data_IF_492897700104
#
_entry.id   IF_492897700104
#
_cell.length_a   1.000
_cell.length_b   1.000
_cell.length_c   1.000
_cell.angle_alpha   90.00
_cell.angle_beta   90.00
_cell.angle_gamma   90.00
#
_symmetry.space_group_name_H-M   'P 1'
#
loop_
_entity.id
_entity.type
_entity.pdbx_description
1 polymer ?
#
# COMPACT_ATOMS: atom_id res chain seq x y z
N UNK A 1 -20.86 11.66 6.24
CA UNK A 1 -19.82 12.37 6.31
C UNK A 1 -20.41 13.72 5.93
N UNK A 2 -19.53 14.99 6.76
CA UNK A 2 -20.12 16.34 6.13
C UNK A 2 -19.49 16.86 5.42
N UNK A 3 -19.36 17.53 4.46
CA UNK A 3 -18.22 18.13 3.50
C UNK A 3 -19.01 19.80 3.85
N UNK A 4 -17.95 20.37 4.39
CA UNK A 4 -18.15 22.41 4.35
C UNK A 4 -17.06 23.20 3.54
N UNK A 5 -17.68 23.90 2.76
CA UNK A 5 -16.72 24.81 2.26
C UNK A 5 -16.95 25.90 2.91
N UNK A 6 -16.04 26.85 3.48
CA UNK A 6 -15.72 27.95 4.53
C UNK A 6 -14.21 28.77 4.16
N UNK A 7 -14.48 30.05 4.60
CA UNK A 7 -13.57 30.47 4.99
C UNK A 7 -12.84 30.21 6.17
N UNK A 8 -12.48 30.34 6.55
CA UNK A 8 -11.55 29.89 8.07
C UNK A 8 -10.02 29.85 8.32
N UNK A 9 -9.59 30.24 9.30
CA UNK A 9 -8.42 29.73 10.09
C UNK A 9 -8.30 28.67 10.49
N UNK A 10 -7.59 28.30 10.61
CA UNK A 10 -7.21 26.89 11.50
C UNK A 10 -5.82 27.03 11.54
N UNK A 11 -6.13 26.81 13.44
CA UNK A 11 -4.78 26.63 14.24
C UNK A 11 -4.77 25.12 14.69
N UNK A 12 -3.36 24.63 14.58
CA UNK A 12 -3.15 23.09 15.43
C UNK A 12 -2.20 23.51 16.62
N UNK A 13 -2.50 22.77 17.46
CA UNK A 13 -1.87 22.74 18.85
C UNK A 13 -1.29 21.21 18.89
N UNK A 14 -0.50 20.76 19.28
CA UNK A 14 0.10 19.22 19.32
C UNK A 14 1.62 18.96 19.75
N UNK A 15 2.18 17.83 18.42
CA UNK A 15 3.25 17.64 18.86
C UNK A 15 4.37 18.56 18.20
N UNK A 16 3.41 19.75 17.40
CA UNK A 16 3.95 20.41 16.55
C UNK A 16 3.18 21.65 16.39
N UNK A 17 3.23 23.30 16.38
CA UNK A 17 2.23 24.26 16.35
C UNK A 17 2.47 24.59 14.82
N UNK A 18 1.00 24.48 14.18
CA UNK A 18 0.86 25.23 13.19
C UNK A 18 -0.46 26.01 12.49
N UNK A 19 -0.06 26.93 11.96
CA UNK A 19 -1.37 27.96 11.66
C UNK A 19 -1.20 28.08 10.23
N UNK A 20 -2.35 27.76 9.71
CA UNK A 20 -3.49 28.44 8.31
C UNK A 20 -4.09 29.31 7.93
N UNK A 21 -3.96 30.62 7.42
CA UNK A 21 -4.53 31.91 7.60
C UNK A 21 -5.74 32.18 6.92
N UNK A 22 -6.42 32.64 6.71
CA UNK A 22 -7.67 32.69 6.28
C UNK A 22 -7.88 32.86 5.06
N UNK A 23 -8.64 31.51 4.67
CA UNK A 23 -8.70 30.82 3.21
C UNK A 23 -9.79 30.09 3.03
N UNK A 24 -10.90 30.27 1.68
CA UNK A 24 -11.61 29.13 1.47
C UNK A 24 -11.08 27.63 1.11
N UNK A 25 -11.65 27.06 2.09
CA UNK A 25 -11.29 25.43 2.27
C UNK A 25 -12.27 24.49 2.28
N UNK A 26 -11.71 23.16 1.87
CA UNK A 26 -13.04 22.36 2.24
C UNK A 26 -12.52 21.52 3.37
N UNK A 27 -13.78 21.36 4.46
CA UNK A 27 -13.46 21.01 5.43
C UNK A 27 -14.63 19.62 5.56
N UNK A 28 -13.78 18.22 5.64
CA UNK A 28 -14.37 16.83 5.76
C UNK A 28 -14.52 16.40 7.04
N UNK A 29 -15.65 16.01 7.36
CA UNK A 29 -15.81 15.13 8.93
C UNK A 29 -16.74 13.53 8.25
N UNK A 30 -15.75 12.63 8.80
CA UNK A 30 -16.05 11.56 8.28
C UNK A 30 -16.97 10.91 9.39
N UNK A 31 -17.60 9.49 9.17
CA UNK A 31 -18.66 8.62 10.11
C UNK A 31 -17.86 8.28 11.31
N UNK A 32 -16.44 8.09 10.74
CA UNK A 32 -15.28 7.70 12.04
C UNK A 32 -14.52 8.86 13.44
N UNK A 33 -15.55 10.18 13.07
CA UNK A 33 -15.37 11.23 13.55
C UNK A 33 -13.79 12.13 13.06
N UNK A 34 -13.14 11.74 12.29
CA UNK A 34 -11.98 11.95 11.51
C UNK A 34 -12.31 13.12 11.06
N UNK A 35 -11.74 14.35 11.22
CA UNK A 35 -11.49 15.72 10.58
C UNK A 35 -10.50 16.03 9.86
N UNK A 36 -10.87 16.84 8.34
CA UNK A 36 -9.77 16.99 7.78
C UNK A 36 -9.78 18.13 6.93
N UNK A 37 -8.60 19.24 6.36
CA UNK A 37 -8.89 20.57 6.30
C UNK A 37 -8.31 20.78 4.45
N UNK A 38 -8.46 20.97 3.58
CA UNK A 38 -8.15 21.00 1.98
C UNK A 38 -8.11 22.12 1.50
N UNK A 39 -7.58 22.12 0.36
CA UNK A 39 -7.50 23.28 -0.38
C UNK A 39 -7.47 23.12 -1.45
N UNK A 40 -7.21 23.55 -2.83
CA UNK A 40 -7.89 23.35 -3.89
C UNK A 40 -6.85 22.29 -4.96
N UNK A 41 -5.58 22.98 -4.44
CA UNK A 41 -4.10 22.66 -4.87
C UNK A 41 -3.83 21.60 -3.90
N UNK A 42 -2.12 21.30 -4.32
CA UNK A 42 -1.30 20.61 -3.79
C UNK A 42 -1.47 19.35 -3.34
N UNK A 43 -2.15 18.45 -4.40
CA UNK A 43 -2.08 17.21 -4.49
C UNK A 43 -3.58 16.22 -3.55
N UNK A 44 -3.28 14.98 -3.38
CA UNK A 44 -4.08 14.31 -2.69
C UNK A 44 -4.20 14.43 -1.27
N UNK A 45 -3.15 15.10 -0.49
CA UNK A 45 -3.13 15.29 0.58
C UNK A 45 -3.51 16.23 1.51
N UNK A 46 -4.51 16.22 2.59
CA UNK A 46 -4.83 17.56 3.63
C UNK A 46 -4.20 18.00 3.89
N UNK A 47 -4.35 19.69 3.71
CA UNK A 47 -3.62 20.80 4.80
C UNK A 47 -3.06 20.35 6.35
N UNK A 48 -4.34 19.63 6.85
CA UNK A 48 -4.05 19.54 8.01
C UNK A 48 -5.27 18.38 9.20
N UNK A 49 -4.93 17.48 9.44
CA UNK A 49 -6.40 16.50 10.05
C UNK A 49 -6.18 16.10 10.74
N UNK A 50 -7.11 15.62 11.84
CA UNK A 50 -7.12 14.82 13.09
C UNK A 50 -7.84 13.29 12.86
N UNK A 51 -6.70 12.60 13.29
CA UNK A 51 -7.53 11.36 13.06
C UNK A 51 -8.06 10.84 14.10
N UNK A 52 -9.24 9.54 14.33
CA UNK A 52 -9.47 8.83 15.09
C UNK A 52 -8.74 8.16 16.13
N UNK A 53 -9.28 8.12 17.20
CA UNK A 53 -10.53 8.75 17.87
C UNK A 53 -10.54 9.98 18.22
N UNK A 54 -11.09 10.83 17.77
CA UNK A 54 -10.98 12.17 18.10
C UNK A 54 -12.41 12.85 17.91
N UNK A 55 -12.79 14.10 18.55
CA UNK A 55 -14.36 15.10 19.25
C UNK A 55 -14.21 15.95 18.43
N UNK A 56 -15.05 16.31 17.60
CA UNK A 56 -15.46 17.69 17.10
C UNK A 56 -16.59 17.95 18.24
N UNK A 57 -16.15 19.55 18.32
CA UNK A 57 -17.40 19.93 18.92
C UNK A 57 -17.30 21.71 18.85
N UNK A 58 -18.84 21.86 17.74
CA UNK A 58 -19.09 23.48 17.65
C UNK A 58 -19.24 24.26 18.98
N UNK A 59 -18.40 25.45 18.85
CA UNK A 59 -19.06 25.86 19.69
C UNK A 59 -18.87 27.70 19.17
N UNK A 60 -19.22 28.55 19.85
CA UNK A 60 -19.39 30.39 19.65
C UNK A 60 -18.18 30.72 20.39
N UNK A 61 -17.21 31.27 19.67
CA UNK A 61 -16.02 32.44 20.43
C UNK A 61 -16.86 34.29 19.79
N UNK A 62 -17.45 34.58 21.11
CA UNK A 62 -19.09 35.43 21.15
C UNK A 62 -19.35 35.79 19.64
N UNK A 63 -19.49 35.57 18.15
CA UNK A 63 -20.67 35.71 16.93
C UNK A 63 -19.94 34.41 16.32
N UNK A 64 -18.66 34.37 16.39
CA UNK A 64 -17.95 33.36 15.27
C UNK A 64 -18.03 32.23 15.85
N UNK A 65 -18.56 31.41 14.83
CA UNK A 65 -18.37 29.58 14.71
C UNK A 65 -17.09 29.21 15.35
N UNK A 66 -17.07 28.30 15.93
CA UNK A 66 -15.75 27.64 15.72
C UNK A 66 -15.78 26.21 15.81
N UNK A 67 -15.22 25.25 15.07
CA UNK A 67 -14.58 23.68 15.29
C UNK A 67 -13.69 23.31 16.51
N UNK A 68 -13.73 22.77 17.47
CA UNK A 68 -12.57 22.50 18.20
C UNK A 68 -12.52 21.27 18.39
N UNK A 69 -11.31 20.09 17.29
CA UNK A 69 -11.34 19.20 17.60
C UNK A 69 -10.42 18.62 18.18
N UNK A 70 -10.09 17.68 19.19
CA UNK A 70 -9.49 17.08 20.20
C UNK A 70 -9.21 15.81 20.20
N UNK A 71 -7.97 15.35 20.36
CA UNK A 71 -7.68 13.64 20.43
C UNK A 71 -7.48 13.23 22.18
N UNK A 72 -7.75 11.98 22.14
CA UNK A 72 -6.88 11.55 24.04
C UNK A 72 -5.42 12.05 23.98
N UNK A 73 -4.84 12.30 22.53
CA UNK A 73 -2.94 12.76 22.91
C UNK A 73 -3.34 14.40 23.26
N UNK A 74 -3.86 14.82 23.36
CA UNK A 74 -4.18 16.56 24.08
C UNK A 74 -4.04 17.48 23.08
N UNK A 75 -3.64 16.71 21.55
CA UNK A 75 -3.87 17.07 20.01
C UNK A 75 -4.93 18.34 20.00
N UNK A 76 -4.98 19.34 20.07
CA UNK A 76 -6.31 20.51 18.96
C UNK A 76 -6.05 20.90 17.88
N UNK A 77 -7.13 20.92 17.03
CA UNK A 77 -7.29 21.57 15.34
C UNK A 77 -8.67 22.17 15.49
N UNK A 78 -8.08 23.74 16.17
CA UNK A 78 -9.46 24.44 16.13
C UNK A 78 -9.30 25.46 14.56
N UNK A 79 -10.81 25.26 14.40
CA UNK A 79 -10.99 26.15 12.84
C UNK A 79 -12.13 26.98 12.92
N UNK A 80 -11.48 28.35 13.21
CA UNK A 80 -12.46 29.50 12.87
C UNK A 80 -13.09 29.51 11.90
N UNK A 81 -14.09 29.73 11.41
CA UNK A 81 -15.00 29.91 10.54
C UNK A 81 -16.03 31.28 10.34
N UNK A 82 -15.31 31.98 9.45
CA UNK A 82 -15.95 33.34 9.21
C UNK A 82 -17.44 32.86 8.42
N UNK A 83 -17.02 32.54 7.24
CA UNK A 83 -18.35 32.39 5.82
C UNK A 83 -18.36 31.05 6.07
N UNK A 84 -19.42 30.33 5.44
CA UNK A 84 -20.08 29.23 4.91
C UNK A 84 -20.60 29.43 4.01
N UNK A 85 -20.25 28.64 2.71
CA UNK A 85 -20.68 28.72 1.63
C UNK A 85 -21.58 27.75 0.82
N UNK A 86 -20.93 26.63 1.79
CA UNK A 86 -21.89 25.05 1.54
C UNK A 86 -21.37 23.82 2.76
N UNK A 87 -22.38 23.46 2.76
CA UNK A 87 -22.57 22.89 3.88
C UNK A 87 -23.84 21.45 3.91
N UNK A 88 -22.79 20.51 4.05
CA UNK A 88 -23.88 19.39 3.35
C UNK A 88 -23.68 18.01 4.25
N UNK A 89 -24.31 17.16 4.08
CA UNK A 89 -24.31 15.62 5.04
C UNK A 89 -24.58 14.66 3.89
N UNK A 90 -23.87 13.86 4.19
CA UNK A 90 -24.47 11.94 2.71
C UNK A 90 -23.95 11.32 3.73
N UNK A 91 -25.09 10.30 3.70
CA UNK A 91 -24.24 8.81 4.16
C UNK A 91 -23.62 7.36 2.83
N UNK A 92 -22.92 7.88 2.90
CA UNK A 92 -22.09 7.16 2.19
C UNK A 92 -22.25 5.50 2.21
N UNK A 93 -22.99 4.66 3.33
CA UNK A 93 -23.27 3.36 3.50
C UNK A 93 -21.10 2.84 4.00
N UNK A 94 -21.95 1.23 4.28
CA UNK A 94 -20.60 1.10 4.66
C UNK A 94 -19.88 0.37 3.07
N UNK A 95 -18.75 1.00 3.37
CA UNK A 95 -17.64 0.52 2.15
C UNK A 95 -16.82 -0.85 2.39
N UNK A 96 -17.24 -1.57 0.68
CA UNK A 96 -16.96 -2.97 0.61
C UNK A 96 -15.10 -2.88 1.18
N UNK A 97 -14.53 -2.15 0.97
CA UNK A 97 -13.10 -2.30 1.41
C UNK A 97 -12.74 -2.43 0.04
N UNK A 98 -11.25 -2.22 -0.50
CA UNK A 98 -10.41 -2.51 -1.08
C UNK A 98 -10.29 -4.20 -1.48
N UNK A 99 -10.94 -4.21 -3.01
CA UNK A 99 -10.35 -5.46 -3.36
C UNK A 99 -9.30 -5.24 -4.37
N UNK A 100 -8.19 -6.32 -3.80
CA UNK A 100 -7.17 -6.28 -4.45
C UNK A 100 -7.82 -6.97 -5.66
N UNK A 101 -6.80 -6.58 -6.82
CA UNK A 101 -7.13 -7.49 -8.12
C UNK A 101 -6.28 -8.33 -8.19
N UNK A 102 -5.99 -9.36 -7.18
CA UNK A 102 -5.46 -10.39 -7.13
C UNK A 102 -4.32 -11.56 -7.82
N UNK A 103 -4.37 -10.31 -8.94
CA UNK A 103 -2.76 -10.29 -9.63
C UNK A 103 -1.73 -10.83 -9.38
N UNK A 104 -1.25 -10.43 -7.75
CA UNK A 104 -0.28 -11.39 -7.09
C UNK A 104 -0.23 -12.50 -6.74
N UNK A 105 -1.45 -13.22 -6.10
CA UNK A 105 -1.89 -14.38 -5.81
C UNK A 105 -1.84 -15.46 -7.24
N UNK A 106 -2.69 -14.82 -7.68
CA UNK A 106 -2.80 -15.38 -9.41
C UNK A 106 -1.45 -15.84 -9.77
N UNK A 107 -0.65 -14.85 -10.29
CA UNK A 107 0.53 -14.73 -10.75
C UNK A 107 1.55 -16.22 -9.88
N UNK A 108 1.17 -15.95 -8.24
CA UNK A 108 1.62 -17.22 -7.74
C UNK A 108 1.31 -18.83 -7.80
N UNK A 109 -0.05 -18.33 -7.90
CA UNK A 109 -0.76 -19.71 -8.64
C UNK A 109 -0.46 -20.70 -9.64
N UNK A 110 -0.17 -19.34 -10.63
CA UNK A 110 0.17 -19.76 -12.13
C UNK A 110 1.98 -20.17 -12.15
N UNK A 111 2.31 -19.39 -11.50
CA UNK A 111 4.05 -19.52 -11.29
C UNK A 111 4.32 -21.15 -11.21
N UNK A 112 3.27 -21.02 -9.87
CA UNK A 112 3.50 -22.84 -8.91
C UNK A 112 2.54 -24.10 -9.75
N UNK A 113 1.85 -23.77 -11.02
CA UNK A 113 1.23 -24.76 -11.49
C UNK A 113 2.51 -24.57 -13.10
N UNK A 114 2.99 -23.88 -13.66
CA UNK A 114 4.21 -23.82 -14.32
C UNK A 114 5.57 -23.49 -13.94
N UNK A 115 6.07 -24.43 -13.11
CA UNK A 115 7.39 -24.23 -12.10
C UNK A 115 8.66 -23.95 -13.31
N UNK A 116 8.21 -24.71 -14.10
CA UNK A 116 9.40 -25.01 -15.33
C UNK A 116 9.45 -23.90 -15.99
N UNK A 117 8.49 -22.60 -15.55
CA UNK A 117 9.31 -21.07 -15.91
C UNK A 117 10.46 -20.64 -15.60
N UNK A 118 10.37 -21.27 -14.20
CA UNK A 118 11.84 -21.14 -13.37
C UNK A 118 13.20 -21.71 -13.94
N UNK A 119 12.87 -22.76 -14.99
CA UNK A 119 13.81 -23.32 -15.52
C UNK A 119 13.43 -24.51 -15.45
N UNK A 120 14.21 -25.74 -16.29
CA UNK A 120 14.08 -26.58 -16.58
C UNK A 120 14.99 -27.73 -15.49
N UNK A 121 13.40 -28.86 -14.75
CA UNK A 121 14.22 -29.07 -14.04
C UNK A 121 13.52 -28.74 -12.48
N UNK A 122 13.10 -27.62 -12.51
CA UNK A 122 12.34 -27.10 -11.34
C UNK A 122 11.51 -27.75 -10.72
N UNK A 123 11.21 -28.05 -9.50
CA UNK A 123 10.33 -29.04 -8.62
C UNK A 123 9.41 -27.86 -7.59
N UNK A 124 8.47 -27.78 -7.56
CA UNK A 124 7.89 -26.69 -6.58
C UNK A 124 7.88 -27.96 -4.97
N UNK A 125 8.24 -27.44 -4.47
CA UNK A 125 8.69 -27.77 -3.16
C UNK A 125 7.28 -27.05 -2.06
N UNK A 126 6.81 -26.00 -1.92
CA UNK A 126 5.33 -25.24 -1.42
C UNK A 126 5.24 -23.63 -1.80
N UNK A 127 4.16 -23.63 -1.62
CA UNK A 127 3.37 -22.50 -1.51
C UNK A 127 3.53 -21.44 -0.20
N UNK A 128 3.65 -20.28 -0.14
CA UNK A 128 3.46 -19.49 0.92
C UNK A 128 4.34 -20.41 2.12
N UNK A 129 5.80 -20.66 1.77
CA UNK A 129 6.30 -20.89 2.75
C UNK A 129 6.59 -20.48 4.14
N UNK A 130 6.06 -20.85 5.09
CA UNK A 130 5.97 -20.00 6.24
C UNK A 130 7.69 -19.77 7.11
N UNK A 131 8.07 -18.95 7.23
CA UNK A 131 9.39 -18.27 8.61
C UNK A 131 8.54 -17.41 9.34
N UNK A 132 10.01 -17.27 9.97
CA UNK A 132 9.37 -16.34 11.48
C UNK A 132 8.80 -15.29 11.15
N UNK A 133 9.23 -14.28 9.65
CA UNK A 133 9.00 -13.12 9.67
C UNK A 133 7.85 -13.26 8.26
N UNK A 134 6.76 -14.08 8.24
CA UNK A 134 6.30 -14.13 7.34
C UNK A 134 5.74 -15.37 6.12
N UNK A 135 5.14 -15.69 5.13
CA UNK A 135 5.42 -16.79 4.41
C UNK A 135 6.45 -16.42 3.40
N UNK A 136 6.84 -17.08 2.53
CA UNK A 136 8.09 -16.96 0.91
C UNK A 136 6.84 -17.38 0.17
N UNK A 137 6.71 -16.57 -1.45
CA UNK A 137 5.55 -16.95 -1.82
C UNK A 137 5.63 -18.25 -2.63
N UNK A 138 7.21 -18.13 -2.76
CA UNK A 138 7.23 -20.09 -3.36
C UNK A 138 8.30 -20.85 -2.46
N UNK A 139 8.88 -22.00 -2.39
CA UNK A 139 9.45 -22.38 -2.31
C UNK A 139 9.92 -23.74 -3.10
N UNK A 140 10.35 -23.73 -3.95
CA UNK A 140 11.27 -25.14 -5.38
C UNK A 140 12.52 -25.49 -5.20
N UNK A 141 13.11 -26.40 -5.88
CA UNK A 141 14.09 -27.15 -6.15
C UNK A 141 14.63 -26.33 -7.40
N UNK A 142 15.78 -26.48 -7.48
CA UNK A 142 16.32 -26.36 -9.00
C UNK A 142 16.79 -27.63 -9.27
N UNK A 143 16.56 -28.07 -10.76
CA UNK A 143 17.40 -29.41 -11.79
C UNK A 143 18.61 -29.88 -10.35
N UNK A 144 19.61 -29.14 -9.72
CA UNK A 144 21.28 -29.59 -9.09
C UNK A 144 19.57 -30.22 -7.43
N UNK A 145 18.98 -29.90 -7.36
CA UNK A 145 17.89 -30.14 -6.11
C UNK A 145 18.15 -29.35 -5.24
N UNK A 146 18.80 -27.91 -5.27
CA UNK A 146 19.38 -26.96 -4.54
C UNK A 146 18.18 -25.71 -4.32
N UNK A 147 17.65 -25.55 -2.94
CA UNK A 147 16.56 -24.99 -2.66
C UNK A 147 16.48 -23.44 -3.22
N UNK A 148 15.37 -22.94 -3.75
CA UNK A 148 15.16 -21.44 -4.50
C UNK A 148 13.94 -20.81 -3.64
N UNK A 149 14.03 -19.69 -3.01
CA UNK A 149 12.90 -19.11 -2.38
C UNK A 149 12.36 -17.73 -3.92
N UNK A 150 11.40 -18.29 -3.95
CA UNK A 150 10.65 -17.17 -5.35
C UNK A 150 10.03 -16.36 -4.40
N UNK A 151 9.78 -14.51 -4.70
CA UNK A 151 9.31 -13.62 -4.51
C UNK A 151 8.83 -13.11 -5.37
N UNK A 152 6.79 -12.86 -5.26
CA UNK A 152 6.58 -12.28 -6.76
C UNK A 152 5.36 -11.50 -6.49
N UNK A 153 5.18 -10.31 -7.34
CA UNK A 153 4.82 -9.13 -7.43
C UNK A 153 4.54 -8.49 -8.47
N UNK A 154 4.02 -7.83 -9.06
CA UNK A 154 2.92 -6.81 -10.12
C UNK A 154 4.12 -6.41 -10.72
N UNK A 155 4.25 -5.60 -9.74
CA UNK A 155 5.14 -4.83 -10.20
C UNK A 155 6.38 -5.01 -9.25
N UNK A 156 8.02 -5.28 -9.49
CA UNK A 156 8.93 -5.30 -8.60
C UNK A 156 10.04 -4.27 -8.31
N UNK A 157 9.65 -3.65 -7.62
CA UNK A 157 10.31 -2.50 -6.44
C UNK A 157 11.47 -2.94 -5.61
N UNK A 158 12.27 -1.67 -5.34
CA UNK A 158 13.27 -2.08 -4.26
C UNK A 158 13.03 -2.79 -3.12
N UNK A 159 11.70 -2.56 -2.29
CA UNK A 159 11.38 -3.23 -1.15
C UNK A 159 10.49 -4.60 -1.16
N UNK A 160 10.75 -5.36 -2.60
CA UNK A 160 10.19 -6.70 -2.76
C UNK A 160 11.73 -7.18 -2.91
N UNK A 161 12.85 -7.15 -2.98
CA UNK A 161 14.25 -7.34 -3.38
C UNK A 161 14.55 -7.66 -1.49
N UNK A 162 14.36 -5.97 -1.11
CA UNK A 162 14.43 -6.21 0.42
C UNK A 162 13.63 -6.93 0.96
N UNK A 163 12.92 -7.24 0.60
CA UNK A 163 12.12 -8.33 1.26
C UNK A 163 12.50 -9.76 1.20
N UNK A 164 13.21 -10.50 -0.19
CA UNK A 164 13.55 -11.94 -0.32
C UNK A 164 14.39 -11.81 0.10
N UNK A 165 15.58 -10.72 0.42
CA UNK A 165 16.73 -10.76 1.05
C UNK A 165 16.36 -11.16 2.59
N UNK A 166 15.60 -10.64 2.97
CA UNK A 166 15.19 -11.19 4.45
C UNK A 166 14.72 -12.79 4.66
N UNK A 167 14.14 -12.53 3.42
CA UNK A 167 13.88 -14.46 3.58
C UNK A 167 15.32 -14.95 3.17
N UNK A 168 15.61 -14.74 1.92
CA UNK A 168 16.76 -15.83 2.24
C UNK A 168 17.96 -15.88 3.56
N UNK A 169 18.15 -14.84 3.88
CA UNK A 169 18.77 -14.72 5.71
C UNK A 169 18.75 -15.76 6.50
N UNK A 170 17.00 -15.89 6.46
CA UNK A 170 16.76 -16.63 7.16
C UNK A 170 16.70 -18.01 7.00
N UNK A 171 16.33 -18.43 5.86
CA UNK A 171 16.47 -19.77 4.88
C UNK A 171 17.77 -20.78 5.12
N UNK A 172 18.69 -19.20 4.73
CA UNK A 172 19.96 -19.85 4.95
C UNK A 172 20.16 -20.27 6.23
N UNK A 173 19.93 -19.76 7.27
CA UNK A 173 20.45 -20.61 8.60
C UNK A 173 19.70 -21.97 8.88
N UNK A 174 19.17 -22.44 8.22
CA UNK A 174 18.37 -23.58 8.09
C UNK A 174 18.82 -24.57 7.13
N UNK A 175 20.21 -25.39 8.11
CA UNK A 175 20.83 -26.33 7.62
C UNK A 175 20.32 -27.42 6.49
N UNK A 176 18.80 -27.94 6.77
CA UNK A 176 18.35 -28.49 5.13
C UNK A 176 17.83 -27.95 4.40
N UNK A 177 17.81 -26.86 4.41
CA UNK A 177 17.46 -25.34 2.79
C UNK A 177 18.56 -25.45 2.36
N UNK A 178 19.59 -24.71 3.43
CA UNK A 178 20.85 -24.64 2.99
C UNK A 178 21.80 -24.91 1.70
N UNK A 179 22.36 -24.20 0.96
CA UNK A 179 22.33 -22.78 0.35
C UNK A 179 20.52 -22.63 -0.47
N UNK A 180 20.35 -21.36 -0.28
CA UNK A 180 19.26 -21.27 -0.83
C UNK A 180 19.52 -20.02 -2.02
N UNK A 181 19.18 -20.31 -3.19
CA UNK A 181 18.94 -18.96 -3.85
C UNK A 181 17.64 -18.54 -3.92
N UNK A 182 17.68 -17.01 -4.55
CA UNK A 182 16.35 -16.24 -4.67
C UNK A 182 16.50 -16.04 -5.82
N UNK A 183 15.04 -15.64 -6.27
CA UNK A 183 14.31 -15.30 -7.49
C UNK A 183 13.25 -14.70 -7.64
N UNK A 184 13.93 -12.99 -8.11
CA UNK A 184 12.42 -11.65 -7.74
C UNK A 184 11.60 -11.89 -8.71
N UNK A 185 10.83 -12.30 -9.00
CA UNK A 185 9.87 -12.46 -9.87
C UNK A 185 8.56 -11.67 -10.25
N UNK A 186 8.59 -10.43 -11.64
CA UNK A 186 7.79 -9.55 -11.56
C UNK A 186 6.84 -9.62 -13.11
N UNK A 187 5.83 -9.18 -13.43
CA UNK A 187 5.76 -9.19 -14.33
C UNK A 187 6.44 -7.89 -15.13
N UNK A 188 6.49 -6.87 -14.33
CA UNK A 188 7.19 -5.49 -14.90
C UNK A 188 8.95 -5.39 -13.24
N UNK A 189 9.66 -5.39 -13.97
CA UNK A 189 10.78 -5.32 -12.84
C UNK A 189 11.60 -3.50 -12.87
N UNK A 190 11.61 -2.71 -12.27
CA UNK A 190 12.04 -1.06 -12.50
C UNK A 190 13.72 -1.37 -12.07
N UNK A 191 14.46 -0.81 -13.07
CA UNK A 191 15.72 -1.15 -13.19
C UNK A 191 16.42 -0.67 -11.53
N UNK A 192 16.31 0.23 -10.87
CA UNK A 192 16.97 0.36 -9.42
C UNK A 192 16.44 -1.11 -8.61
N UNK A 193 15.61 -1.44 -8.72
CA UNK A 193 15.62 -2.92 -7.98
C UNK A 193 16.23 -4.10 -9.19
N UNK A 194 16.37 -4.31 -10.52
CA UNK A 194 17.16 -4.95 -10.73
C UNK A 194 18.72 -4.79 -10.55
N UNK A 195 19.19 -3.65 -10.13
CA UNK A 195 20.29 -3.84 -9.94
C UNK A 195 20.57 -4.44 -8.23
N UNK A 196 20.05 -3.77 -7.52
CA UNK A 196 19.68 -4.26 -6.19
C UNK A 196 19.64 -6.01 -6.20
N UNK A 197 18.87 -6.47 -7.01
CA UNK A 197 18.54 -8.05 -6.73
C UNK A 197 19.75 -8.10 -7.43
N UNK A 198 20.80 -7.45 -8.76
CA UNK A 198 22.14 -8.54 -9.24
C UNK A 198 22.88 -8.09 -8.50
N UNK A 199 23.16 -7.04 -7.70
CA UNK A 199 24.31 -7.07 -6.64
C UNK A 199 24.03 -7.89 -5.32
N UNK A 200 22.72 -8.61 -5.00
CA UNK A 200 22.44 -9.61 -3.88
C UNK A 200 22.53 -10.44 -4.57
N UNK A 201 23.05 -11.12 -5.66
CA UNK A 201 23.09 -12.46 -6.23
C UNK A 201 21.55 -13.06 -6.23
N UNK A 202 20.53 -11.93 -6.13
CA UNK A 202 18.83 -12.54 -6.60
C UNK A 202 19.09 -12.43 -8.29
N UNK A 203 18.61 -13.70 -8.74
CA UNK A 203 17.81 -13.44 -10.25
C UNK A 203 16.49 -13.13 -10.43
N UNK A 204 16.36 -12.08 -11.19
CA UNK A 204 15.16 -11.44 -11.97
C UNK A 204 14.70 -12.60 -12.88
N UNK A 205 13.19 -12.51 -12.46
CA UNK A 205 12.42 -13.52 -13.96
C UNK A 205 11.04 -11.98 -14.24
N UNK A 206 11.12 -11.76 -15.30
CA UNK A 206 9.96 -11.16 -16.34
C UNK A 206 8.90 -12.31 -16.72
N UNK A 207 7.43 -12.17 -15.59
CA UNK A 207 6.54 -13.09 -16.22
C UNK A 207 5.14 -12.26 -16.93
N UNK A 208 5.14 -12.76 -17.45
CA UNK A 208 4.58 -12.50 -19.06
C UNK A 208 2.79 -12.84 -18.26
N UNK A 209 1.99 -12.10 -17.77
CA UNK A 209 0.54 -12.67 -17.00
C UNK A 209 -0.24 -13.22 -18.33
N UNK A 210 -0.33 -12.51 -19.68
CA UNK A 210 -0.93 -13.24 -20.33
C UNK A 210 -0.57 -14.35 -20.97
N UNK A 211 0.68 -14.37 -21.33
CA UNK A 211 0.75 -16.04 -21.52
C UNK A 211 1.07 -16.79 -21.23
N UNK A 212 0.94 -16.84 -19.21
CA UNK A 212 0.69 -17.61 -18.43
C UNK A 212 -0.42 -18.48 -18.36
N UNK A 213 -1.55 -17.13 -18.74
CA UNK A 213 -3.27 -17.39 -18.38
C UNK A 213 -3.81 -18.48 -19.99
N UNK A 214 -2.65 -18.17 -20.73
CA UNK A 214 -3.06 -19.41 -21.83
C UNK A 214 -3.57 -18.45 -22.91
N UNK A 215 -4.12 -16.63 -22.34
CA UNK A 215 -4.34 -15.98 -23.53
C UNK A 215 -3.63 -15.38 -24.61
N UNK A 216 -2.73 -15.84 -24.83
CA UNK A 216 -2.07 -15.56 -25.96
C UNK A 216 -2.05 -16.59 -27.02
N UNK A 217 -2.98 -17.17 -27.52
CA UNK A 217 -3.32 -17.65 -28.85
C UNK A 217 -3.86 -16.63 -29.63
N UNK A 218 -3.84 -17.06 -31.01
CA UNK A 218 -3.99 -15.90 -31.51
C UNK A 218 -5.74 -15.65 -32.21
N UNK A 219 -6.25 -17.02 -31.17
CA UNK A 219 -7.47 -16.96 -31.52
C UNK A 219 -8.61 -15.86 -31.13
N UNK A 220 -7.75 -15.33 -29.55
CA UNK A 220 -8.51 -14.54 -29.50
C UNK A 220 -8.16 -12.80 -29.67
N UNK A 221 -7.29 -12.52 -30.17
CA UNK A 221 -7.24 -11.42 -30.79
C UNK A 221 -7.86 -10.73 -32.05
N UNK A 222 -8.96 -9.66 -31.26
CA UNK A 222 -9.88 -9.33 -31.98
C UNK A 222 -8.75 -7.72 -32.33
N UNK A 223 -8.73 -8.18 -33.58
CA UNK A 223 -8.05 -6.43 -34.43
C UNK A 223 -7.59 -5.58 -33.11
#
# INVERSE_FOLDING_TARGET
MRLVIAQCTVDYLGRLTAHLPSARRLLLVKADGSVSVHADDRAYKPLNWMSPPCRLTEILDGEVPVWLVENKSGEQLRITITEIEHDSSHELGTDPGLVKDGVEAHLQELLAEHIELLGEGYTLVRREYMTAIGPVDILCRDAEGRSVAVEIKRRGEIDGVEQLTRYLELLNRDSLLAPVAGVFAAQQIKPQARTLATDRGIRCLTLDYDVMRGLDSDEFRLF
#
